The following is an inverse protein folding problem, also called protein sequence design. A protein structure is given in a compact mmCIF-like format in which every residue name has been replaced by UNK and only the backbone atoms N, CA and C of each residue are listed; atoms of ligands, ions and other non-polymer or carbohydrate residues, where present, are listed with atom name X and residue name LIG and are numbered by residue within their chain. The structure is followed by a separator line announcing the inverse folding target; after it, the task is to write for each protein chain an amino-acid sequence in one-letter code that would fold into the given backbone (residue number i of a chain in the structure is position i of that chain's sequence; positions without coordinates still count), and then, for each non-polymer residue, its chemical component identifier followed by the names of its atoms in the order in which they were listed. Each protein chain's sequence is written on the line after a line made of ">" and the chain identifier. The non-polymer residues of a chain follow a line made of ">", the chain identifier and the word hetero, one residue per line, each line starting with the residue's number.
data_IF_153435030894
#
_entry.id   IF_153435030894
#
_cell.length_a   1.000
_cell.length_b   1.000
_cell.length_c   1.000
_cell.angle_alpha   90.00
_cell.angle_beta   90.00
_cell.angle_gamma   90.00
#
_symmetry.space_group_name_H-M   'P 1'
#
loop_
_entity.id
_entity.type
_entity.pdbx_description
1 polymer ?
#
# COMPACT_ATOMS: atom_id res chain seq x y z
N UNK A 1 1.10 -54.99 -31.51
CA UNK A 1 0.42 -53.54 -31.56
C UNK A 1 0.58 -52.55 -30.72
N UNK A 2 1.57 -51.32 -30.93
CA UNK A 2 1.49 -50.04 -29.92
C UNK A 2 0.20 -49.58 -29.37
N UNK A 3 0.63 -49.18 -28.46
CA UNK A 3 -0.37 -47.98 -27.71
C UNK A 3 -0.11 -46.48 -27.64
N UNK A 4 -0.83 -45.94 -28.33
CA UNK A 4 -0.34 -44.43 -27.95
C UNK A 4 -1.49 -43.16 -27.30
N UNK A 5 -0.67 -43.27 -26.29
CA UNK A 5 -1.16 -41.95 -25.18
C UNK A 5 -1.14 -41.36 -25.55
N UNK A 6 -1.89 -40.13 -26.15
CA UNK A 6 -1.88 -38.73 -26.64
C UNK A 6 -2.02 -38.03 -25.18
N UNK A 7 -0.30 -37.68 -24.57
CA UNK A 7 -0.44 -37.33 -23.71
C UNK A 7 0.12 -35.67 -23.33
N UNK A 8 -1.17 -34.52 -22.94
CA UNK A 8 -1.27 -33.66 -23.43
C UNK A 8 0.34 -33.14 -22.73
N UNK A 9 0.56 -32.18 -23.91
CA UNK A 9 2.12 -30.78 -23.29
C UNK A 9 1.29 -29.69 -23.16
N UNK A 10 0.77 -29.78 -21.78
CA UNK A 10 0.35 -28.47 -20.58
C UNK A 10 1.46 -27.38 -20.32
N UNK A 11 2.71 -27.66 -21.36
CA UNK A 11 3.78 -26.40 -20.63
C UNK A 11 4.01 -25.47 -21.93
N UNK A 12 3.52 -25.23 -22.64
CA UNK A 12 3.41 -24.10 -23.05
C UNK A 12 3.14 -22.59 -22.49
N UNK A 13 4.37 -22.33 -21.91
CA UNK A 13 4.24 -21.06 -20.92
C UNK A 13 3.78 -19.69 -21.83
N UNK A 14 2.65 -19.51 -21.44
CA UNK A 14 2.61 -17.68 -21.73
C UNK A 14 3.41 -16.84 -21.84
N UNK A 15 3.94 -15.98 -22.80
CA UNK A 15 4.73 -15.11 -22.37
C UNK A 15 4.33 -14.00 -21.29
N UNK A 16 5.20 -13.78 -20.52
CA UNK A 16 4.98 -13.11 -19.09
C UNK A 16 4.80 -11.82 -19.83
N UNK A 17 3.62 -11.07 -19.56
CA UNK A 17 2.64 -9.92 -19.73
C UNK A 17 3.58 -8.94 -19.42
N UNK A 18 4.29 -8.04 -20.48
CA UNK A 18 5.17 -6.64 -19.96
C UNK A 18 4.71 -5.69 -18.89
N UNK A 19 2.99 -5.75 -18.45
CA UNK A 19 2.60 -5.35 -17.42
C UNK A 19 3.67 -5.61 -16.18
N UNK A 20 3.76 -7.42 -15.94
CA UNK A 20 4.54 -7.89 -14.70
C UNK A 20 5.81 -7.30 -14.96
N UNK A 21 6.80 -7.34 -15.62
CA UNK A 21 8.18 -6.72 -15.98
C UNK A 21 8.18 -5.01 -15.65
N UNK A 22 7.17 -4.21 -15.68
CA UNK A 22 6.88 -3.19 -15.41
C UNK A 22 6.99 -2.81 -13.73
N UNK A 23 6.19 -3.66 -13.36
CA UNK A 23 5.75 -3.85 -11.71
C UNK A 23 6.69 -4.27 -11.10
N UNK A 24 7.40 -5.14 -11.68
CA UNK A 24 8.62 -5.61 -11.19
C UNK A 24 10.03 -4.16 -10.92
N UNK A 25 10.09 -4.14 -12.45
CA UNK A 25 11.08 -2.76 -12.41
C UNK A 25 11.02 -1.58 -11.26
N UNK A 26 9.27 -1.19 -11.53
CA UNK A 26 8.58 0.05 -10.65
C UNK A 26 8.64 -0.41 -8.91
N UNK A 27 8.65 -1.15 -8.39
CA UNK A 27 9.06 -2.13 -7.06
C UNK A 27 10.44 -1.52 -6.25
N UNK A 28 10.73 -2.34 -7.85
CA UNK A 28 12.22 -2.66 -7.48
C UNK A 28 13.37 -1.76 -7.32
N UNK A 29 12.73 -0.55 -8.24
CA UNK A 29 13.71 0.77 -8.05
C UNK A 29 12.99 1.70 -7.21
N UNK A 30 11.95 1.47 -6.58
CA UNK A 30 11.50 2.57 -5.34
C UNK A 30 12.72 1.99 -4.08
N UNK A 31 12.82 0.57 -4.10
CA UNK A 31 13.79 -0.14 -3.04
C UNK A 31 15.09 0.86 -3.34
N UNK A 32 15.39 0.19 -4.36
CA UNK A 32 17.07 0.77 -4.54
C UNK A 32 17.08 1.91 -5.24
N UNK A 33 16.60 2.64 -6.15
CA UNK A 33 16.75 3.78 -7.07
C UNK A 33 17.21 4.74 -6.08
N UNK A 34 16.59 5.06 -4.68
CA UNK A 34 17.12 6.39 -4.29
C UNK A 34 18.81 6.06 -3.61
N UNK A 35 19.30 4.89 -4.20
CA UNK A 35 20.61 4.51 -3.57
C UNK A 35 22.02 4.12 -4.78
N UNK A 36 20.76 3.45 -5.90
CA UNK A 36 22.27 3.14 -6.74
C UNK A 36 21.28 3.56 -8.34
N UNK A 37 20.55 4.74 -8.37
CA UNK A 37 20.21 5.42 -9.45
C UNK A 37 19.37 4.41 -10.56
N UNK A 38 19.24 4.05 -11.60
CA UNK A 38 18.60 3.44 -12.71
C UNK A 38 18.94 2.30 -13.01
N UNK A 39 20.13 1.66 -12.19
CA UNK A 39 20.77 0.43 -11.86
C UNK A 39 20.35 -1.12 -12.39
N UNK A 40 18.73 -0.81 -11.58
CA UNK A 40 17.85 -1.94 -11.92
C UNK A 40 17.50 -2.38 -12.99
N UNK A 41 17.95 -3.73 -13.60
CA UNK A 41 17.59 -4.55 -14.29
C UNK A 41 16.83 -5.59 -14.47
N UNK A 42 15.43 -5.40 -15.16
CA UNK A 42 13.96 -6.75 -15.15
C UNK A 42 14.04 -7.44 -16.43
N UNK A 43 13.91 -8.67 -16.70
CA UNK A 43 13.80 -9.33 -18.20
C UNK A 43 12.63 -10.74 -17.74
N UNK A 44 11.74 -10.75 -18.53
CA UNK A 44 11.32 -11.84 -18.28
C UNK A 44 12.45 -13.51 -18.34
N UNK A 45 11.98 -14.73 -18.16
CA UNK A 45 12.63 -15.80 -18.09
C UNK A 45 12.00 -16.68 -19.37
N UNK A 46 12.62 -17.48 -20.16
CA UNK A 46 11.83 -18.43 -21.07
C UNK A 46 11.08 -19.57 -20.81
N UNK A 47 11.03 -19.81 -19.85
CA UNK A 47 10.29 -20.38 -19.13
C UNK A 47 8.93 -19.95 -17.82
N UNK A 48 8.72 -18.84 -18.28
CA UNK A 48 7.94 -18.24 -17.11
C UNK A 48 8.81 -17.01 -15.82
N UNK A 49 8.74 -16.51 -15.77
CA UNK A 49 8.90 -15.50 -14.55
C UNK A 49 10.04 -14.06 -15.06
N UNK A 50 10.25 -13.65 -13.82
CA UNK A 50 11.24 -12.70 -14.27
C UNK A 50 12.53 -13.09 -13.24
N UNK A 51 13.65 -12.44 -13.90
CA UNK A 51 14.89 -12.53 -13.22
C UNK A 51 15.23 -10.43 -12.98
N UNK A 52 15.53 -10.25 -12.13
CA UNK A 52 16.26 -8.87 -11.77
C UNK A 52 17.92 -8.78 -11.34
N UNK A 53 18.39 -7.91 -11.75
CA UNK A 53 19.62 -8.19 -11.51
C UNK A 53 20.21 -6.28 -11.60
N UNK A 54 21.28 -6.18 -10.94
CA UNK A 54 22.17 -4.56 -10.97
C UNK A 54 23.14 -4.50 -11.32
N UNK A 55 22.80 -3.68 -12.26
CA UNK A 55 24.58 -3.48 -12.92
C UNK A 55 25.47 -3.62 -11.91
N UNK A 56 25.54 -2.31 -11.19
CA UNK A 56 26.34 -2.28 -10.25
C UNK A 56 26.58 -3.23 -8.87
N UNK A 57 28.22 -3.87 -8.36
CA UNK A 57 28.55 -5.00 -8.02
C UNK A 57 28.22 -4.79 -6.49
N UNK A 58 28.09 -3.45 -6.06
CA UNK A 58 28.00 -3.04 -4.37
C UNK A 58 27.06 -3.11 -3.89
N UNK A 59 27.18 -3.88 -3.29
CA UNK A 59 25.51 -4.01 -1.95
C UNK A 59 24.99 -4.97 -2.61
N UNK A 60 24.99 -5.90 -4.06
CA UNK A 60 24.08 -6.13 -4.27
C UNK A 60 22.98 -7.26 -3.44
N UNK A 61 23.89 -8.33 -2.82
CA UNK A 61 23.01 -8.97 -1.51
C UNK A 61 22.22 -7.82 -0.47
N UNK A 62 22.42 -6.62 0.06
CA UNK A 62 21.49 -6.02 0.66
C UNK A 62 20.35 -5.63 -0.23
N UNK A 63 20.93 -4.89 -1.54
CA UNK A 63 19.12 -4.54 -2.30
C UNK A 63 18.50 -6.08 -2.79
N UNK A 64 19.65 -7.14 -3.04
CA UNK A 64 18.15 -8.24 -3.87
C UNK A 64 17.72 -8.92 -2.05
N UNK A 65 17.95 -8.72 -0.91
CA UNK A 65 17.21 -9.09 0.11
C UNK A 65 16.42 -8.21 0.73
N UNK A 66 16.33 -7.18 0.06
CA UNK A 66 15.41 -5.76 0.46
C UNK A 66 14.12 -5.77 -1.11
N UNK A 67 14.57 -6.38 -1.97
CA UNK A 67 13.79 -5.85 -3.10
C UNK A 67 12.63 -7.48 -3.24
N UNK A 68 13.17 -8.66 -2.53
CA UNK A 68 12.61 -9.73 -2.41
C UNK A 68 11.62 -9.53 -0.99
N UNK A 69 11.99 -8.67 -0.36
CA UNK A 69 10.83 -8.46 0.35
C UNK A 69 10.20 -7.79 0.32
N UNK A 70 9.94 -6.85 -0.48
CA UNK A 70 8.64 -6.06 -0.98
C UNK A 70 8.03 -6.63 -2.20
N UNK A 71 8.36 -8.06 -2.94
CA UNK A 71 8.20 -8.18 -3.79
C UNK A 71 7.15 -9.53 -3.26
N UNK A 72 7.93 -10.10 -1.74
CA UNK A 72 6.95 -11.17 -1.27
C UNK A 72 6.05 -10.55 -0.69
N UNK A 73 6.43 -9.27 -0.23
CA UNK A 73 5.10 -8.27 0.44
C UNK A 73 3.66 -8.25 -1.19
N UNK A 74 4.31 -8.57 -2.21
CA UNK A 74 3.01 -7.96 -2.97
C UNK A 74 2.80 -9.65 -3.34
N UNK A 75 2.99 -10.62 -2.79
CA UNK A 75 2.63 -11.87 -3.21
C UNK A 75 3.35 -12.84 -4.36
N UNK A 76 4.38 -12.37 -4.72
CA UNK A 76 5.77 -12.74 -5.34
C UNK A 76 6.11 -14.05 -4.35
N UNK A 77 6.53 -15.24 -4.93
CA UNK A 77 8.02 -15.94 -4.50
C UNK A 77 9.05 -15.54 -4.88
N UNK A 78 9.72 -15.54 -4.40
CA UNK A 78 11.24 -14.83 -4.87
C UNK A 78 12.41 -15.88 -4.18
N UNK A 79 13.18 -15.91 -5.25
CA UNK A 79 14.86 -16.80 -4.57
C UNK A 79 15.54 -15.38 -5.25
N UNK A 80 17.12 -15.35 -3.83
CA UNK A 80 17.83 -14.48 -3.97
C UNK A 80 18.82 -15.49 -4.22
N UNK A 81 19.67 -15.61 -5.87
CA UNK A 81 20.84 -16.15 -5.90
C UNK A 81 21.96 -14.59 -5.99
N UNK A 82 22.99 -15.41 -6.43
CA UNK A 82 24.57 -14.33 -5.82
C UNK A 82 24.66 -13.13 -6.87
N UNK A 83 24.22 -13.19 -8.05
CA UNK A 83 24.01 -12.19 -9.32
C UNK A 83 22.49 -11.60 -9.80
N UNK A 84 21.34 -12.44 -9.38
CA UNK A 84 20.44 -12.12 -9.68
C UNK A 84 19.40 -12.42 -8.69
N UNK A 85 17.98 -11.96 -8.68
CA UNK A 85 16.91 -12.06 -7.78
C UNK A 85 15.69 -12.59 -8.76
N UNK A 86 15.53 -13.50 -8.72
CA UNK A 86 14.48 -14.35 -9.58
C UNK A 86 13.02 -14.54 -8.85
N UNK A 87 12.06 -14.12 -9.44
CA UNK A 87 10.60 -14.11 -9.34
C UNK A 87 10.06 -15.25 -10.19
N UNK A 88 9.50 -16.28 -9.17
CA UNK A 88 9.43 -17.89 -9.87
C UNK A 88 7.63 -17.99 -10.23
N UNK A 89 6.87 -16.27 -9.61
CA UNK A 89 4.96 -16.64 -10.09
C UNK A 89 4.67 -16.81 -8.67
N UNK A 90 3.58 -16.78 -8.38
CA UNK A 90 2.49 -16.22 -7.42
C UNK A 90 2.67 -17.55 -6.06
N UNK A 91 3.21 -16.96 -4.69
CA UNK A 91 2.99 -17.89 -3.91
C UNK A 91 1.68 -17.89 -2.99
N UNK A 92 1.65 -18.45 -2.49
CA UNK A 92 0.09 -19.28 -1.55
C UNK A 92 0.35 -18.27 -0.01
N UNK A 93 1.65 -18.60 0.31
CA UNK A 93 2.39 -18.25 1.88
C UNK A 93 2.09 -16.59 1.96
N UNK A 94 2.30 -15.94 0.57
CA UNK A 94 2.77 -14.75 0.40
C UNK A 94 1.83 -13.58 0.32
N UNK A 95 0.40 -14.20 -0.77
CA UNK A 95 -0.60 -13.58 -0.79
C UNK A 95 -1.73 -13.91 0.64
N UNK A 96 -1.57 -15.09 1.07
CA UNK A 96 -1.89 -15.13 2.33
C UNK A 96 -1.32 -13.93 3.58
N UNK A 97 -0.27 -13.79 3.32
CA UNK A 97 0.52 -12.94 4.53
C UNK A 97 0.30 -11.49 3.92
N UNK A 98 0.00 -11.16 2.32
CA UNK A 98 -0.70 -9.73 2.17
C UNK A 98 -2.36 -9.81 2.76
N UNK A 99 -3.12 -10.86 2.52
CA UNK A 99 -4.05 -10.47 2.74
C UNK A 99 -4.52 -10.18 4.07
N UNK A 100 -3.70 -10.73 5.54
CA UNK A 100 -3.69 -10.52 6.61
C UNK A 100 -2.86 -9.22 6.81
N UNK A 101 -1.81 -8.26 5.89
CA UNK A 101 -1.73 -7.25 5.99
C UNK A 101 -2.66 -6.48 5.74
N UNK A 102 -3.63 -6.47 5.00
CA UNK A 102 -4.08 -5.53 4.44
C UNK A 102 -5.44 -5.68 5.23
N UNK A 103 -6.06 -6.38 5.59
CA UNK A 103 -7.14 -6.70 6.89
C UNK A 103 -6.75 -6.39 8.11
N UNK A 104 -5.57 -6.17 8.71
CA UNK A 104 -4.94 -5.33 9.82
C UNK A 104 -4.27 -4.13 9.78
N UNK A 105 -4.06 -3.71 8.28
CA UNK A 105 -4.73 -2.21 7.84
C UNK A 105 -6.26 -1.28 8.01
N UNK A 106 -6.94 -2.31 7.62
CA UNK A 106 -8.26 -2.12 7.33
C UNK A 106 -8.88 -1.58 8.63
N UNK A 107 -8.38 -2.78 9.85
CA UNK A 107 -9.27 -2.81 11.03
C UNK A 107 -8.49 -1.83 11.73
N UNK A 108 -6.94 -1.63 11.76
CA UNK A 108 -6.53 -0.74 12.49
C UNK A 108 -6.00 1.16 11.83
N UNK A 109 -5.10 1.09 11.40
CA UNK A 109 -4.93 2.38 11.24
C UNK A 109 -5.79 3.32 10.07
N UNK A 110 -6.54 2.42 9.38
CA UNK A 110 -7.23 3.07 8.33
C UNK A 110 -8.94 3.01 8.34
N UNK A 111 -9.25 2.75 10.16
CA UNK A 111 -10.52 2.46 10.43
C UNK A 111 -10.73 3.87 11.09
N UNK A 112 -9.85 4.75 11.73
CA UNK A 112 -9.93 6.05 12.54
C UNK A 112 -9.43 6.69 11.68
N UNK A 113 -9.75 8.13 11.49
CA UNK A 113 -9.64 9.26 10.75
C UNK A 113 -8.99 10.32 11.86
N UNK A 114 -8.92 10.44 12.98
CA UNK A 114 -8.38 11.26 14.23
C UNK A 114 -7.07 11.68 14.23
N UNK A 115 -6.48 10.53 14.02
CA UNK A 115 -4.62 10.46 13.27
C UNK A 115 -4.37 11.45 12.33
N UNK A 116 -4.95 11.41 11.22
CA UNK A 116 -4.79 11.90 9.82
C UNK A 116 -5.18 13.60 10.07
N UNK A 117 -6.37 13.68 10.50
CA UNK A 117 -7.14 15.28 10.73
C UNK A 117 -6.12 15.68 11.38
N UNK A 118 -5.79 15.67 12.86
CA UNK A 118 -4.71 15.59 13.76
C UNK A 118 -3.51 16.52 13.27
N UNK A 119 -2.62 15.03 12.05
CA UNK A 119 -1.66 15.09 11.42
C UNK A 119 -1.58 16.52 10.00
N UNK A 120 -2.56 16.29 9.78
CA UNK A 120 -3.29 17.57 8.61
C UNK A 120 -3.13 19.08 9.08
N UNK A 121 -3.98 19.13 10.21
CA UNK A 121 -3.57 20.58 10.41
C UNK A 121 -2.40 20.86 11.49
N UNK A 122 -1.75 19.81 11.96
CA UNK A 122 0.00 20.36 12.61
C UNK A 122 0.81 20.39 11.30
N UNK A 123 0.35 20.08 10.43
CA UNK A 123 1.41 20.14 8.99
C UNK A 123 0.90 21.28 8.32
N UNK A 124 -0.69 21.76 7.92
CA UNK A 124 -0.82 22.91 7.51
C UNK A 124 -0.86 24.10 8.12
N UNK A 125 -1.03 24.42 9.59
CA UNK A 125 -0.42 25.04 10.67
C UNK A 125 0.85 25.30 10.56
N UNK A 126 1.79 24.13 10.32
CA UNK A 126 3.04 25.16 10.41
C UNK A 126 3.52 25.99 8.96
N UNK A 127 3.08 24.60 7.82
CA UNK A 127 3.28 25.56 6.49
C UNK A 127 2.48 27.10 6.45
N UNK A 128 1.79 26.93 7.21
CA UNK A 128 1.09 28.35 7.09
C UNK A 128 1.86 29.16 7.81
N UNK A 129 3.04 29.30 9.21
CA UNK A 129 3.13 29.55 9.26
C UNK A 129 4.89 30.54 8.93
N UNK A 130 5.02 29.28 8.27
CA UNK A 130 6.47 29.61 7.37
C UNK A 130 6.14 30.28 5.85
N UNK A 131 4.75 30.76 5.77
CA UNK A 131 4.32 31.68 4.56
C UNK A 131 4.27 30.75 3.33
N UNK A 132 4.27 29.55 3.31
CA UNK A 132 3.53 28.49 2.18
C UNK A 132 2.30 29.07 1.60
N UNK A 133 2.13 28.90 0.11
CA UNK A 133 1.31 29.55 -0.45
C UNK A 133 0.08 28.60 -0.44
N UNK A 134 -1.07 29.80 -0.31
CA UNK A 134 -2.08 28.84 0.58
C UNK A 134 -2.77 27.84 -0.67
N UNK A 135 -3.25 28.25 -1.89
CA UNK A 135 -3.41 27.81 -2.65
C UNK A 135 -2.61 26.20 -3.09
N UNK A 136 -1.61 26.02 -3.04
CA UNK A 136 -0.70 24.44 -2.93
C UNK A 136 -1.06 24.01 -1.45
N UNK A 137 -1.37 24.58 -0.47
CA UNK A 137 -1.82 24.01 0.78
C UNK A 137 -2.37 22.88 1.15
N UNK A 138 -3.44 22.16 0.16
CA UNK A 138 -4.19 21.35 0.41
C UNK A 138 -3.26 19.95 -0.20
N UNK A 139 -2.64 20.22 -1.20
CA UNK A 139 -2.29 19.32 -2.13
C UNK A 139 -0.95 18.80 -1.54
N UNK A 140 -0.07 20.13 -0.45
CA UNK A 140 1.58 19.58 0.15
C UNK A 140 0.95 18.76 1.27
N UNK A 141 -0.18 19.24 2.24
CA UNK A 141 -0.84 18.69 3.62
C UNK A 141 -1.02 17.02 2.79
N UNK A 142 -1.69 16.91 1.99
CA UNK A 142 -2.76 15.70 1.03
C UNK A 142 -0.89 14.56 1.03
N UNK A 143 -0.12 15.06 0.41
CA UNK A 143 1.24 14.71 0.04
C UNK A 143 1.68 13.89 1.11
N UNK A 144 2.22 14.91 1.91
CA UNK A 144 2.77 14.43 3.35
C UNK A 144 1.76 13.50 4.14
N UNK A 145 0.55 13.37 3.92
CA UNK A 145 -0.63 12.35 4.49
C UNK A 145 -0.11 11.56 3.72
N UNK A 146 -0.15 11.34 2.67
CA UNK A 146 -0.10 10.24 2.14
C UNK A 146 1.29 9.40 1.99
N UNK A 147 2.46 9.91 2.28
CA UNK A 147 3.94 9.83 2.77
C UNK A 147 3.57 9.00 4.28
N UNK A 148 2.76 9.51 5.14
CA UNK A 148 2.61 8.61 6.36
C UNK A 148 1.63 7.74 6.69
N UNK A 149 1.09 7.17 5.47
CA UNK A 149 0.09 6.27 5.12
C UNK A 149 0.81 4.89 4.56
N UNK A 150 1.61 5.38 3.80
CA UNK A 150 2.46 4.23 2.98
C UNK A 150 1.97 3.45 1.92
N UNK A 151 0.65 2.91 2.31
CA UNK A 151 0.25 2.48 1.10
C UNK A 151 -0.25 2.94 -0.44
N UNK A 152 -0.51 3.89 -0.35
CA UNK A 152 -0.86 4.68 -1.70
C UNK A 152 0.23 4.47 -2.60
N UNK A 153 1.63 4.43 -2.33
CA UNK A 153 2.67 4.29 -3.46
C UNK A 153 2.63 2.96 -3.29
N UNK A 154 2.69 1.89 -2.36
CA UNK A 154 2.90 0.89 -2.78
C UNK A 154 1.91 -0.23 -3.16
N UNK A 155 0.49 0.45 -3.32
CA UNK A 155 -0.45 0.07 -4.06
C UNK A 155 -0.73 0.58 -5.56
N UNK A 156 -0.03 1.98 -6.04
CA UNK A 156 0.41 2.51 -7.68
C UNK A 156 1.73 1.44 -7.87
N UNK A 157 2.12 1.26 -7.33
CA UNK A 157 3.21 0.47 -7.65
C UNK A 157 2.56 -0.83 -8.91
N UNK A 158 1.53 -1.35 -8.39
CA UNK A 158 1.21 -2.82 -8.51
C UNK A 158 -0.31 -2.38 -9.67
N UNK A 159 -0.50 -1.11 -10.49
CA UNK A 159 -1.13 -0.78 -11.60
C UNK A 159 -0.78 -1.26 -12.93
N UNK A 160 -1.29 -2.10 -13.27
CA UNK A 160 -1.63 -3.00 -14.56
C UNK A 160 -1.35 -3.98 -14.09
N UNK A 161 -1.09 -4.56 -13.36
CA UNK A 161 -0.53 -6.24 -13.13
C UNK A 161 -1.83 -7.01 -13.17
N UNK A 162 -1.37 -7.94 -14.25
CA UNK A 162 -2.33 -8.98 -14.31
C UNK A 162 -2.09 -10.05 -13.39
N UNK A 163 -3.43 -10.49 -12.48
CA UNK A 163 -2.95 -11.43 -11.71
C UNK A 163 -3.93 -12.72 -11.78
N UNK A 164 -3.45 -13.32 -12.67
CA UNK A 164 -4.04 -14.85 -13.29
C UNK A 164 -3.21 -15.84 -12.42
N UNK A 165 -4.22 -17.02 -12.61
CA UNK A 165 -3.81 -18.03 -12.30
C UNK A 165 -4.24 -19.48 -12.59
N UNK A 166 -3.79 -20.41 -13.53
CA UNK A 166 -4.29 -21.86 -13.45
C UNK A 166 -4.99 -22.36 -12.07
N UNK A 167 -4.28 -22.32 -11.08
CA UNK A 167 -4.68 -23.09 -10.03
C UNK A 167 -5.51 -22.91 -9.14
N UNK A 168 -6.47 -23.33 -8.98
CA UNK A 168 -7.32 -22.59 -8.22
C UNK A 168 -7.62 -22.28 -7.16
N UNK A 169 -6.84 -22.74 -6.13
CA UNK A 169 -6.60 -22.01 -4.99
C UNK A 169 -5.92 -21.08 -4.72
N UNK A 170 -4.88 -20.87 -5.85
CA UNK A 170 -4.06 -19.23 -5.67
C UNK A 170 -4.98 -18.55 -6.70
N UNK A 171 -5.88 -18.53 -7.77
CA UNK A 171 -6.89 -17.65 -8.05
C UNK A 171 -8.37 -17.58 -7.13
N UNK A 172 -8.66 -17.72 -6.37
CA UNK A 172 -9.27 -17.56 -5.64
C UNK A 172 -8.82 -16.41 -4.47
N UNK A 173 -6.97 -16.67 -3.86
CA UNK A 173 -6.46 -16.31 -2.83
C UNK A 173 -6.46 -14.50 -3.77
N UNK A 174 -6.02 -14.99 -5.30
CA UNK A 174 -5.10 -13.41 -5.99
C UNK A 174 -6.34 -12.51 -5.76
N UNK A 175 -8.14 -12.78 -5.97
CA UNK A 175 -9.10 -12.40 -6.14
C UNK A 175 -9.48 -11.76 -4.68
N UNK A 176 -9.36 -12.39 -3.38
CA UNK A 176 -9.33 -11.95 -2.31
C UNK A 176 -8.51 -10.62 -2.18
N UNK A 177 -7.24 -10.60 -2.68
CA UNK A 177 -6.18 -9.91 -2.24
C UNK A 177 -6.45 -8.28 -3.21
N UNK A 178 -6.84 -8.71 -4.46
CA UNK A 178 -7.39 -7.69 -4.82
C UNK A 178 -8.67 -6.93 -4.55
N UNK A 179 -9.62 -7.35 -3.85
CA UNK A 179 -10.76 -6.86 -3.36
C UNK A 179 -10.21 -6.37 -1.99
N UNK A 180 -9.55 -6.82 -1.06
CA UNK A 180 -8.64 -5.99 -0.01
C UNK A 180 -7.86 -5.13 -0.28
N UNK A 181 -7.06 -4.82 -1.05
CA UNK A 181 -6.60 -3.71 -2.03
C UNK A 181 -7.47 -2.71 -2.25
N UNK A 182 -8.18 -2.95 -3.43
CA UNK A 182 -9.25 -2.26 -3.59
C UNK A 182 -10.05 -1.12 -2.09
N UNK A 183 -9.86 -2.20 -0.67
CA UNK A 183 -10.58 -1.35 -0.44
C UNK A 183 -9.76 -0.41 0.78
N UNK A 184 -8.30 -0.58 0.36
CA UNK A 184 -7.32 -0.31 1.35
C UNK A 184 -7.26 0.92 0.62
N UNK A 185 -7.32 0.97 -0.99
CA UNK A 185 -6.99 2.18 -1.64
C UNK A 185 -8.13 3.17 -1.77
N UNK A 186 -9.33 2.64 -1.34
CA UNK A 186 -10.41 3.48 -0.94
C UNK A 186 -10.17 4.20 0.44
N UNK A 187 -10.44 3.37 1.58
CA UNK A 187 -10.23 4.06 2.57
C UNK A 187 -8.77 4.94 2.43
N UNK A 188 -7.87 4.75 2.15
CA UNK A 188 -6.94 5.82 1.69
C UNK A 188 -7.16 7.29 0.89
N UNK A 189 -7.80 6.71 -0.12
CA UNK A 189 -8.50 7.81 -0.94
C UNK A 189 -9.21 8.83 0.25
N UNK A 190 -10.05 8.55 1.27
CA UNK A 190 -11.02 8.96 2.04
C UNK A 190 -10.25 9.70 3.18
N UNK A 191 -8.80 8.87 3.40
CA UNK A 191 -8.23 9.98 4.49
C UNK A 191 -7.10 11.24 4.10
N UNK A 192 -7.06 10.82 2.78
CA UNK A 192 -5.91 12.01 1.58
C UNK A 192 -7.75 13.22 1.21
N UNK A 193 -8.71 12.97 1.29
CA UNK A 193 -9.67 13.86 1.19
C UNK A 193 -9.92 14.40 2.19
N UNK A 194 -10.40 13.67 3.40
CA UNK A 194 -10.04 14.85 4.73
C UNK A 194 -8.78 15.89 5.40
N UNK A 195 -7.98 15.10 4.77
CA UNK A 195 -6.49 15.64 5.03
C UNK A 195 -6.47 17.24 3.99
N UNK A 196 -6.96 16.96 2.78
CA UNK A 196 -6.97 17.70 2.13
C UNK A 196 -7.86 19.23 1.98
N UNK A 197 -9.39 18.58 3.08
CA UNK A 197 -10.39 19.35 3.50
C UNK A 197 -9.83 20.49 4.85
N UNK A 198 -9.57 19.31 5.55
CA UNK A 198 -8.58 20.17 6.52
C UNK A 198 -7.82 21.03 6.84
N UNK A 199 -6.83 21.19 5.26
CA UNK A 199 -6.25 22.08 5.12
C UNK A 199 -6.54 23.88 4.64
N UNK A 200 -7.76 22.85 3.76
CA UNK A 200 -8.56 24.05 2.73
C UNK A 200 -9.27 25.09 4.46
N UNK A 201 -9.54 24.30 5.63
CA UNK A 201 -10.01 24.97 6.65
C UNK A 201 -9.04 25.77 7.45
N UNK A 202 -8.02 25.45 7.44
CA UNK A 202 -6.72 26.02 8.16
C UNK A 202 -6.21 27.37 7.15
N UNK A 203 -6.22 27.20 5.84
CA UNK A 203 -6.09 27.79 4.86
C UNK A 203 -7.01 29.38 4.87
N UNK A 204 -8.04 29.07 5.50
CA UNK A 204 -8.93 30.10 5.18
C UNK A 204 -10.30 30.07 4.17
N UNK A 205 -9.76 28.80 4.02
CA UNK A 205 -11.24 28.66 2.38
C UNK A 205 -12.48 28.54 2.94
N UNK A 206 -13.40 28.74 2.50
CA UNK A 206 -14.72 28.78 2.46
C UNK A 206 -15.09 27.26 2.09
N UNK A 207 -16.04 26.62 3.32
CA UNK A 207 -16.44 25.43 3.16
C UNK A 207 -16.77 25.11 1.63
N UNK A 208 -16.90 24.40 0.76
CA UNK A 208 -17.82 24.19 -0.23
C UNK A 208 -19.13 24.02 0.28
N UNK A 209 -20.52 25.03 0.12
CA UNK A 209 -21.99 24.63 0.84
C UNK A 209 -21.76 22.91 0.31
N UNK A 210 -22.47 22.47 1.24
CA UNK A 210 -22.99 21.10 1.36
C UNK A 210 -23.82 21.24 0.47
N UNK A 211 -23.88 20.60 -1.13
CA UNK A 211 -24.88 20.61 -1.90
C UNK A 211 -25.66 19.67 -0.75
N UNK A 212 -27.08 19.84 -0.32
CA UNK A 212 -28.14 18.81 0.51
C UNK A 212 -28.46 18.12 -0.73
N UNK A 213 -27.72 17.04 -0.83
CA UNK A 213 -28.58 15.71 -1.15
C UNK A 213 -29.58 15.79 -0.79
N UNK A 214 -30.68 15.96 -0.79
CA UNK A 214 -31.73 15.26 0.05
C UNK A 214 -32.34 13.82 -0.18
N UNK A 215 -31.71 13.15 0.19
CA UNK A 215 -31.43 11.70 0.56
C UNK A 215 -31.30 11.40 1.96
N UNK A 216 -32.91 10.07 2.51
CA UNK A 216 -32.53 9.90 3.79
C UNK A 216 -31.15 9.31 4.60
N UNK A 217 -31.64 10.62 5.80
CA UNK A 217 -29.87 10.01 6.71
C UNK A 217 -29.81 8.89 7.63
N UNK A 218 -28.43 8.63 7.08
CA UNK A 218 -27.68 7.64 8.23
C UNK A 218 -26.93 8.48 9.04
N UNK A 219 -27.24 8.44 9.77
CA UNK A 219 -27.00 9.20 11.33
C UNK A 219 -25.42 9.49 11.86
N UNK A 220 -25.24 10.91 11.67
CA UNK A 220 -24.17 10.98 12.26
C UNK A 220 -24.75 11.29 13.77
N UNK A 221 -24.73 10.07 14.85
CA UNK A 221 -24.88 10.35 16.16
C UNK A 221 -23.66 11.06 16.76
N UNK A 222 -24.51 12.58 17.00
CA UNK A 222 -23.76 12.82 18.13
C UNK A 222 -23.25 12.44 19.08
N UNK A 223 -21.68 12.11 19.02
CA UNK A 223 -21.41 12.30 21.19
C UNK A 223 -20.01 12.95 20.92
N UNK A 224 -20.25 14.14 21.51
CA UNK A 224 -19.38 14.98 22.24
C UNK A 224 -19.98 14.86 23.85
N UNK A 225 -18.44 14.68 24.40
CA UNK A 225 -18.91 15.41 26.04
C UNK A 225 -19.14 14.22 26.91
N UNK A 226 -18.62 14.36 27.97
CA UNK A 226 -18.18 13.11 29.11
C UNK A 226 -17.56 11.85 29.13
N UNK A 227 -16.07 11.86 29.46
CA UNK A 227 -15.79 12.44 31.05
C UNK A 227 -14.08 12.18 30.91
N UNK A 228 -13.63 12.92 31.81
CA UNK A 228 -12.87 13.66 31.90
C UNK A 228 -12.30 12.92 33.73
N UNK A 229 -12.28 12.08 34.26
CA UNK A 229 -11.76 11.74 35.68
C UNK A 229 -10.45 11.06 35.75
N UNK A 230 -9.33 11.58 36.65
CA UNK A 230 -8.37 11.31 36.29
C UNK A 230 -7.91 10.09 37.72
N UNK A 231 -7.07 8.65 37.28
CA UNK A 231 -7.68 8.01 38.17
C UNK A 231 -6.05 8.15 39.25
N UNK A 232 -5.28 8.79 39.94
CA UNK A 232 -4.30 8.50 41.02
C UNK A 232 -4.64 8.78 42.45
N UNK A 233 -4.65 8.19 42.99
CA UNK A 233 -4.12 7.88 44.59
C UNK A 233 -3.59 9.35 45.78
N UNK A 234 -4.44 8.62 46.82
CA UNK A 234 -3.60 9.29 48.15
C UNK A 234 -4.21 10.36 48.87
N UNK A 235 -4.59 10.12 50.06
CA UNK A 235 -4.01 9.42 51.61
C UNK A 235 -5.02 9.68 52.64
N UNK A 236 -4.81 8.75 53.61
CA UNK A 236 -5.24 8.49 54.84
C UNK A 236 -6.07 9.50 55.95
N UNK A 237 -6.73 9.23 56.92
CA UNK A 237 -7.13 10.30 58.22
C UNK A 237 -8.55 9.80 58.21
N UNK A 238 -9.17 8.91 59.25
CA UNK A 238 -9.15 8.91 60.84
C UNK A 238 -9.78 9.14 61.47
N UNK A 239 -10.75 8.69 62.49
CA UNK A 239 -11.77 9.08 63.08
C UNK A 239 -13.31 9.02 63.18
N UNK A 240 -14.13 8.44 64.13
CA UNK A 240 -14.22 7.64 64.81
C UNK A 240 -15.05 6.66 64.99
#
# INVERSE_FOLDING_TARGET
>A
MTMDHSGGSWFLSDPVPLGQEQVVQRICARVAGPLIGPDVRVASLPLGGVQVWLESPRHRWRFYHRMARELRLAGWHTETGPDRLLLLGWSSVCLTHRARMLSAALAGRLSHFDKTAFMAVMIATRLRHTGFPVEELPAEVESRCGDALSWPARLADLDGLERRSSLEPLRLRLAQVAGLEAKVARRCGEHLALASKVARTVAGGAMPARSRATGPGAGLTERMVCVSVPNVAMSAGSAL
#
